data_IF_630614275251
#
_entry.id   IF_630614275251
#
_cell.length_a   1.000
_cell.length_b   1.000
_cell.length_c   1.000
_cell.angle_alpha   90.00
_cell.angle_beta   90.00
_cell.angle_gamma   90.00
#
_symmetry.space_group_name_H-M   'P 1'
#
loop_
_entity.id
_entity.type
_entity.pdbx_description
1 polymer ?
#
# COMPACT_ATOMS: atom_id res chain seq x y z
N UNK A 1 4.05 -5.36 2.62
CA UNK A 1 3.71 -4.91 1.70
C UNK A 1 3.36 -3.39 2.19
N UNK A 2 2.78 -3.45 3.51
CA UNK A 2 2.31 -1.99 3.91
C UNK A 2 3.43 -1.52 4.54
N UNK A 3 4.46 -2.16 5.29
CA UNK A 3 5.65 -1.08 6.07
C UNK A 3 6.68 -1.05 4.93
N UNK A 4 6.76 -1.74 3.15
CA UNK A 4 7.62 -1.06 2.03
C UNK A 4 6.60 0.34 1.80
N UNK A 5 5.44 0.28 1.45
CA UNK A 5 4.92 0.85 0.92
C UNK A 5 4.87 2.60 2.03
N UNK A 6 5.59 2.54 3.56
CA UNK A 6 6.03 3.27 3.95
C UNK A 6 7.71 3.47 4.15
N UNK A 7 8.42 2.94 4.06
CA UNK A 7 9.96 2.58 4.07
C UNK A 7 10.83 3.39 2.89
N UNK A 8 9.72 2.93 1.69
CA UNK A 8 10.47 3.28 0.24
C UNK A 8 11.07 4.72 0.09
N UNK A 9 10.46 5.99 0.14
CA UNK A 9 10.43 6.88 0.07
C UNK A 9 11.92 7.73 1.14
N UNK A 10 11.96 6.93 2.41
CA UNK A 10 13.09 7.23 2.91
C UNK A 10 14.31 6.53 2.66
N UNK A 11 14.21 5.27 1.85
CA UNK A 11 15.25 4.64 1.44
C UNK A 11 15.90 4.78 0.35
N UNK A 12 15.57 5.84 -0.55
CA UNK A 12 15.54 6.26 -1.69
C UNK A 12 17.54 7.28 -1.36
N UNK A 13 17.21 8.26 -0.76
CA UNK A 13 18.42 8.73 -0.04
C UNK A 13 19.84 7.98 0.53
N UNK A 14 19.60 6.98 1.12
CA UNK A 14 20.59 6.27 1.37
C UNK A 14 21.33 5.65 0.50
N UNK A 15 20.67 5.42 -0.82
CA UNK A 15 21.40 5.05 -1.72
C UNK A 15 21.69 5.60 -3.32
N UNK A 16 21.30 7.11 -2.55
CA UNK A 16 21.30 8.46 -3.99
C UNK A 16 20.20 8.61 -4.47
N UNK A 17 18.89 7.86 -4.73
CA UNK A 17 17.91 7.17 -5.35
C UNK A 17 16.97 8.54 -5.16
N UNK A 18 17.55 9.43 -5.43
CA UNK A 18 16.40 10.61 -4.77
C UNK A 18 15.26 11.05 -5.91
N UNK A 19 14.08 11.10 -6.01
CA UNK A 19 13.18 12.11 -6.53
C UNK A 19 12.91 13.42 -5.83
N UNK A 20 13.30 14.19 -6.41
CA UNK A 20 12.75 16.15 -5.45
C UNK A 20 11.38 15.78 -5.61
N UNK A 21 10.65 15.17 -4.14
CA UNK A 21 9.37 15.13 -3.61
C UNK A 21 9.49 16.21 -2.42
N UNK A 22 8.57 17.33 -2.30
CA UNK A 22 8.39 17.31 -0.78
C UNK A 22 8.24 16.46 0.06
N UNK A 23 8.81 16.53 1.40
CA UNK A 23 8.58 15.54 2.28
C UNK A 23 6.70 15.47 2.88
N UNK A 24 6.17 16.90 2.60
CA UNK A 24 4.55 16.37 3.07
C UNK A 24 4.19 15.65 1.76
N UNK A 25 4.03 15.60 0.68
CA UNK A 25 3.69 14.62 -0.54
C UNK A 25 4.25 13.20 -0.26
N UNK A 26 5.08 12.87 0.05
CA UNK A 26 5.64 11.44 0.40
C UNK A 26 4.84 10.93 1.37
N UNK A 27 4.62 11.81 2.66
CA UNK A 27 3.60 11.13 3.50
C UNK A 27 2.20 10.85 3.33
N UNK A 28 1.76 11.59 2.38
CA UNK A 28 0.17 11.27 1.89
C UNK A 28 0.34 10.28 0.68
N UNK A 29 1.25 9.84 0.14
CA UNK A 29 1.66 8.92 -1.22
C UNK A 29 1.96 7.99 -0.19
N UNK A 30 2.22 7.81 0.46
CA UNK A 30 2.99 6.31 0.75
C UNK A 30 3.00 6.49 2.44
N UNK A 31 2.80 7.11 3.62
CA UNK A 31 2.88 7.06 4.57
C UNK A 31 1.60 6.75 5.00
N UNK A 32 0.72 7.10 4.29
CA UNK A 32 -1.03 7.41 4.86
C UNK A 32 -1.24 6.00 4.22
N UNK A 33 -1.08 5.69 2.97
CA UNK A 33 -1.69 4.57 2.60
C UNK A 33 -0.95 3.29 3.01
N UNK A 34 0.30 3.32 3.57
CA UNK A 34 1.07 1.89 4.21
C UNK A 34 0.05 2.20 5.85
N UNK A 35 -0.13 2.89 6.20
CA UNK A 35 -0.78 3.05 7.75
C UNK A 35 -2.40 2.40 7.60
N UNK A 36 -2.75 2.81 6.34
CA UNK A 36 -4.45 2.25 6.52
C UNK A 36 -3.94 1.17 6.13
N UNK A 37 -3.72 0.37 5.07
CA UNK A 37 -3.21 -1.23 5.00
C UNK A 37 -2.82 -1.90 5.94
N UNK A 38 -1.89 -0.80 7.12
CA UNK A 38 -1.33 -2.06 8.08
C UNK A 38 -2.23 -2.08 9.62
N UNK A 39 -3.18 -1.01 10.07
CA UNK A 39 -4.63 -1.08 10.26
C UNK A 39 -5.48 -2.01 10.50
N UNK A 40 -5.67 -2.08 8.84
CA UNK A 40 -6.49 -3.36 8.16
C UNK A 40 -6.10 -4.45 8.32
N UNK A 41 -4.96 -4.62 7.80
CA UNK A 41 -4.06 -6.02 8.18
C UNK A 41 -4.13 -6.43 9.67
N UNK A 42 -3.58 -5.51 10.61
CA UNK A 42 -4.04 -6.05 11.85
C UNK A 42 -5.15 -6.46 12.48
N UNK A 43 -6.19 -5.10 12.20
CA UNK A 43 -7.26 -5.63 12.67
C UNK A 43 -8.55 -7.02 12.25
N UNK A 44 -8.03 -7.12 11.05
CA UNK A 44 -8.43 -8.95 10.44
C UNK A 44 -7.17 -10.06 11.27
N UNK A 45 -6.18 -9.65 11.95
CA UNK A 45 -5.47 -10.45 13.07
C UNK A 45 -6.17 -10.78 14.09
N UNK A 46 -6.24 -9.54 14.87
CA UNK A 46 -6.63 -9.55 16.27
C UNK A 46 -7.91 -10.22 16.11
N UNK A 47 -8.57 -10.37 15.29
CA UNK A 47 -9.89 -10.72 15.27
C UNK A 47 -10.13 -12.08 14.94
N UNK A 48 -9.41 -12.85 14.26
CA UNK A 48 -8.96 -14.37 14.11
C UNK A 48 -8.53 -14.54 15.15
N UNK A 49 -7.44 -14.10 15.85
CA UNK A 49 -7.57 -14.71 17.33
C UNK A 49 -8.48 -14.49 18.60
N UNK A 50 -9.46 -13.98 18.10
CA UNK A 50 -10.50 -13.70 18.87
C UNK A 50 -11.55 -14.83 18.79
N UNK A 51 -12.34 -14.59 17.56
CA UNK A 51 -13.23 -15.77 17.00
C UNK A 51 -13.15 -16.06 15.51
N UNK A 52 -12.57 -17.57 15.36
CA UNK A 52 -12.23 -18.40 14.19
C UNK A 52 -13.88 -18.93 14.00
N UNK A 53 -14.65 -18.49 14.50
CA UNK A 53 -15.73 -18.98 14.16
C UNK A 53 -17.16 -17.94 13.81
N UNK A 54 -16.79 -16.55 14.18
CA UNK A 54 -17.24 -15.59 13.65
C UNK A 54 -17.59 -14.75 12.35
N UNK A 55 -17.96 -14.48 11.52
CA UNK A 55 -18.42 -14.02 10.46
C UNK A 55 -17.61 -12.46 10.80
N UNK A 56 -16.92 -11.86 9.86
CA UNK A 56 -16.30 -10.69 9.84
C UNK A 56 -17.10 -9.78 9.83
N UNK A 57 -17.18 -8.79 10.54
CA UNK A 57 -18.39 -7.68 10.72
C UNK A 57 -18.03 -6.51 9.08
N UNK A 58 -19.09 -5.62 9.22
CA UNK A 58 -18.84 -4.77 8.59
C UNK A 58 -17.42 -3.73 8.24
N UNK A 59 -17.24 -4.04 9.46
CA UNK A 59 -16.19 -2.74 10.28
C UNK A 59 -14.90 -3.64 9.41
N UNK A 60 -14.76 -4.81 9.64
CA UNK A 60 -13.15 -5.16 9.03
C UNK A 60 -13.30 -5.16 7.27
N UNK A 61 -14.15 -5.64 6.36
CA UNK A 61 -14.93 -5.46 5.52
C UNK A 61 -14.14 -3.98 4.88
N UNK A 62 -15.15 -3.13 5.47
CA UNK A 62 -14.81 -1.41 5.18
C UNK A 62 -13.27 -1.12 5.31
N UNK A 63 -12.34 -2.08 6.77
CA UNK A 63 -10.60 -1.69 6.52
C UNK A 63 -10.58 -2.11 5.50
N UNK A 64 -10.35 -3.14 5.25
CA UNK A 64 -9.97 -4.05 3.95
C UNK A 64 -10.14 -3.32 2.56
N UNK A 65 -11.59 -3.15 2.41
CA UNK A 65 -11.57 -2.22 1.09
C UNK A 65 -11.12 -0.51 1.29
N UNK A 66 -10.70 0.31 2.42
CA UNK A 66 -10.11 1.32 2.50
C UNK A 66 -8.38 0.53 1.78
N UNK A 67 -7.92 -0.02 2.65
CA UNK A 67 -6.59 -0.41 2.17
C UNK A 67 -6.56 -1.40 0.48
N UNK A 68 -7.61 -1.60 -0.23
CA UNK A 68 -7.03 -1.62 -1.62
C UNK A 68 -7.46 0.29 -2.06
N UNK A 69 -7.73 0.61 -1.76
CA UNK A 69 -8.32 2.32 -2.33
C UNK A 69 -6.71 2.98 -2.17
N UNK A 70 -6.05 2.57 -1.05
CA UNK A 70 -4.55 2.80 -0.67
C UNK A 70 -3.64 2.49 -1.55
N UNK A 71 -3.48 1.06 -1.28
CA UNK A 71 -2.73 0.48 -2.48
C UNK A 71 -3.28 0.74 -4.29
N UNK A 72 -4.51 1.41 -4.42
CA UNK A 72 -4.87 1.69 -5.91
C UNK A 72 -4.21 2.94 -5.97
N UNK A 73 -4.27 3.96 -5.02
CA UNK A 73 -3.48 5.03 -5.11
C UNK A 73 -2.53 5.31 -5.46
N UNK A 74 -1.94 4.88 -4.47
CA UNK A 74 0.26 4.89 -4.45
C UNK A 74 0.10 4.29 -5.82
N UNK A 75 -0.48 3.13 -6.14
CA UNK A 75 -0.25 2.42 -7.46
C UNK A 75 -0.67 3.36 -8.63
N UNK A 76 -1.15 4.26 -8.57
CA UNK A 76 -2.02 5.23 -9.32
C UNK A 76 -1.23 6.39 -9.32
N UNK A 77 -0.79 6.69 -8.83
CA UNK A 77 -0.14 7.97 -8.64
C UNK A 77 1.83 7.79 -8.74
N UNK A 78 1.96 6.72 -8.95
CA UNK A 78 3.27 6.36 -9.27
C UNK A 78 3.76 5.23 -10.53
N UNK A 79 2.54 4.33 -10.92
CA UNK A 79 3.30 4.04 -12.02
C UNK A 79 3.53 4.90 -13.35
N UNK A 80 2.89 6.30 -13.01
CA UNK A 80 3.51 7.08 -14.12
C UNK A 80 4.53 7.79 -13.95
N UNK A 81 5.69 6.91 -13.28
CA UNK A 81 6.98 7.77 -12.70
C UNK A 81 7.94 6.86 -14.14
N UNK A 82 7.46 5.68 -13.94
CA UNK A 82 8.13 5.22 -15.24
C UNK A 82 8.24 5.27 -16.22
N UNK A 83 7.14 6.29 -17.25
CA UNK A 83 7.53 7.10 -18.60
C UNK A 83 8.37 7.93 -18.42
N UNK A 84 8.53 8.97 -16.93
CA UNK A 84 9.38 9.47 -17.09
C UNK A 84 11.12 8.93 -17.10
N UNK A 85 11.25 7.68 -16.64
CA UNK A 85 12.75 7.70 -16.45
C UNK A 85 13.03 6.93 -18.12
N UNK A 86 11.86 6.51 -18.65
CA UNK A 86 11.85 6.00 -20.17
C UNK A 86 12.50 7.14 -20.89
N UNK A 87 12.27 8.70 -20.37
CA UNK A 87 12.17 10.28 -21.44
C UNK A 87 13.79 10.19 -20.58
N UNK A 88 14.58 10.02 -19.65
CA UNK A 88 15.48 10.62 -19.00
C UNK A 88 14.91 11.46 -18.04
N UNK A 89 14.26 11.55 -18.07
CA UNK A 89 14.17 13.02 -16.72
C UNK A 89 14.13 11.95 -15.24
N UNK A 90 13.74 10.99 -15.04
CA UNK A 90 14.29 10.16 -13.65
C UNK A 90 15.33 9.11 -13.81
N UNK A 91 15.97 8.75 -12.85
CA UNK A 91 17.14 7.33 -13.31
C UNK A 91 15.72 6.19 -12.90
N UNK A 92 16.35 5.31 -13.42
CA UNK A 92 15.53 3.88 -13.79
C UNK A 92 15.69 3.07 -12.45
N UNK A 93 16.61 3.31 -11.79
CA UNK A 93 16.60 3.07 -10.27
C UNK A 93 15.76 3.17 -8.93
N UNK A 94 15.41 5.02 -9.42
CA UNK A 94 14.75 5.35 -8.53
C UNK A 94 13.56 5.58 -9.05
N UNK A 95 12.89 5.44 -10.37
CA UNK A 95 11.41 5.15 -10.83
C UNK A 95 10.93 3.55 -10.09
N UNK A 96 11.79 2.67 -10.38
CA UNK A 96 11.36 1.13 -9.85
C UNK A 96 11.50 1.03 -8.32
N UNK A 97 12.44 1.82 -7.88
CA UNK A 97 12.27 1.87 -5.81
C UNK A 97 10.97 2.35 -6.00
N UNK A 98 10.56 3.65 -6.23
CA UNK A 98 9.57 4.65 -6.15
C UNK A 98 8.06 3.80 -6.42
N UNK A 99 8.19 3.06 -7.83
CA UNK A 99 6.79 2.47 -7.89
C UNK A 99 6.34 1.17 -7.37
N UNK A 100 7.58 0.66 -7.08
CA UNK A 100 7.18 -0.42 -6.02
C UNK A 100 6.68 -0.52 -4.82
N UNK A 101 6.00 0.92 -4.35
CA UNK A 101 5.50 0.31 -3.08
C UNK A 101 3.82 0.23 -3.60
N UNK A 102 3.69 0.61 -4.22
CA UNK A 102 2.12 0.67 -5.31
C UNK A 102 1.33 -0.84 -4.89
N UNK A 103 1.78 -1.48 -6.18
CA UNK A 103 1.71 -2.46 -6.49
C UNK A 103 1.43 -3.63 -5.51
N UNK A 104 2.45 -4.02 -4.94
CA UNK A 104 2.95 -5.16 -3.79
C UNK A 104 1.75 -5.08 -2.56
N UNK A 105 0.99 -3.38 -2.68
CA UNK A 105 -0.10 -3.03 -1.28
C UNK A 105 -1.45 -3.31 -1.84
N UNK A 106 -1.67 -3.29 -3.46
CA UNK A 106 -2.67 -3.28 -4.03
C UNK A 106 -3.22 -4.85 -3.85
N UNK A 107 -1.84 -5.64 -3.88
CA UNK A 107 -2.57 -6.90 -4.10
C UNK A 107 -2.65 -7.50 -3.25
N UNK A 108 -1.64 -7.58 -2.09
CA UNK A 108 -1.66 -7.66 -0.75
C UNK A 108 -3.25 -7.67 -0.21
N UNK A 109 -3.76 -6.01 -0.08
CA UNK A 109 -5.44 -5.77 0.08
C UNK A 109 -6.29 -6.58 -0.39
N UNK A 110 -6.30 -6.57 -1.66
CA UNK A 110 -6.86 -7.03 -2.69
C UNK A 110 -7.01 -8.76 -2.19
N UNK A 111 -6.49 -9.18 -2.13
CA UNK A 111 -6.39 -10.87 -1.09
C UNK A 111 -7.09 -10.74 -0.13
N UNK A 112 -6.65 -9.28 0.68
CA UNK A 112 -7.28 -9.48 2.37
C UNK A 112 -9.05 -8.94 2.15
N UNK A 113 -9.61 -8.22 1.61
CA UNK A 113 -10.38 -8.10 1.31
C UNK A 113 -11.42 -9.35 0.45
N UNK A 114 -10.80 -9.86 -0.67
CA UNK A 114 -11.98 -11.34 -1.36
C UNK A 114 -11.94 -12.21 0.23
N UNK A 115 -11.01 -12.46 0.84
CA UNK A 115 -11.08 -13.26 2.08
C UNK A 115 -12.21 -12.64 3.26
N UNK A 116 -12.07 -11.83 3.44
CA UNK A 116 -13.36 -11.09 4.03
C UNK A 116 -14.59 -11.14 3.79
N UNK A 117 -14.33 -11.02 2.31
CA UNK A 117 -15.60 -10.47 1.47
C UNK A 117 -16.87 -12.23 1.72
N UNK A 118 -15.70 -13.14 1.24
CA UNK A 118 -15.91 -14.77 0.97
C UNK A 118 -16.15 -15.38 2.35
N UNK A 119 -16.04 -15.00 3.66
CA UNK A 119 -15.98 -15.27 5.04
C UNK A 119 -17.81 -14.75 5.72
N UNK A 120 -17.80 -13.55 5.05
CA UNK A 120 -19.25 -12.70 5.49
C UNK A 120 -20.28 -13.45 4.59
N UNK A 121 -20.00 -14.56 3.84
CA UNK A 121 -20.83 -14.60 2.63
C UNK A 121 -21.36 -16.02 3.01
N UNK A 122 -20.90 -17.10 3.70
CA UNK A 122 -21.12 -18.29 4.47
C UNK A 122 -20.81 -18.44 5.74
#
# INVERSE_FOLDING_TARGET
>A
AAGWAILVPYLGPAWELTAIVPARVELVDHAVPGALAAIAAASCLARRGRDAITPPDAAVVAASALAVLAGFWTTATHVPVLPLAADGELSWPAALLHASAGPPLLAASLVLLLRETRQAAG
#
